data_IF_052877401881
#
_entry.id   IF_052877401881
#
_cell.length_a   1.000
_cell.length_b   1.000
_cell.length_c   1.000
_cell.angle_alpha   90.00
_cell.angle_beta   90.00
_cell.angle_gamma   90.00
#
_symmetry.space_group_name_H-M   'P 1'
#
loop_
_entity.id
_entity.type
_entity.pdbx_description
1 polymer ?
#
# COMPACT_ATOMS: atom_id res chain seq x y z
N UNK A 1 23.11 19.96 52.44
CA UNK A 1 22.27 18.52 53.05
C UNK A 1 21.81 17.77 51.33
N UNK A 2 22.71 16.79 51.48
CA UNK A 2 22.81 16.00 50.03
C UNK A 2 21.72 15.17 50.36
N UNK A 3 20.65 15.29 49.32
CA UNK A 3 19.29 14.24 49.30
C UNK A 3 19.34 13.32 48.31
N UNK A 4 19.88 12.08 48.15
CA UNK A 4 19.44 11.01 47.29
C UNK A 4 18.50 10.71 46.88
N UNK A 5 18.13 10.57 45.51
CA UNK A 5 16.99 10.34 44.79
C UNK A 5 17.57 8.39 44.86
N UNK A 6 16.55 7.31 45.22
CA UNK A 6 16.71 6.03 45.05
C UNK A 6 16.32 5.59 44.01
N UNK A 7 17.47 5.19 43.41
CA UNK A 7 16.82 4.36 41.79
C UNK A 7 15.97 2.93 42.63
N UNK A 8 14.65 2.93 41.30
CA UNK A 8 13.67 1.93 41.81
C UNK A 8 15.04 0.80 41.01
N UNK A 9 14.33 -0.48 40.98
CA UNK A 9 14.71 -1.82 40.71
C UNK A 9 14.74 -1.65 39.37
N UNK A 10 15.83 -1.80 38.19
CA UNK A 10 15.45 -1.92 36.69
C UNK A 10 14.24 -2.59 36.54
N UNK A 11 13.73 -1.97 35.66
CA UNK A 11 12.31 -2.98 34.91
C UNK A 11 13.02 -3.77 34.42
N UNK A 12 13.03 -5.49 34.29
CA UNK A 12 13.00 -6.77 33.81
C UNK A 12 12.65 -6.61 32.15
N UNK A 13 13.30 -6.02 31.27
CA UNK A 13 13.20 -6.10 30.00
C UNK A 13 12.83 -8.08 30.01
N UNK A 14 11.29 -7.83 29.54
CA UNK A 14 10.57 -8.82 30.12
C UNK A 14 11.32 -9.40 28.00
N UNK A 15 11.81 -10.82 27.87
CA UNK A 15 12.20 -11.34 26.64
C UNK A 15 10.71 -11.21 25.70
N UNK A 16 11.04 -11.07 24.40
CA UNK A 16 10.27 -11.10 23.31
C UNK A 16 9.36 -12.43 23.20
N UNK A 17 8.34 -12.74 23.58
CA UNK A 17 7.72 -13.76 23.51
C UNK A 17 7.30 -14.02 21.75
N UNK A 18 8.31 -14.86 21.56
CA UNK A 18 8.28 -15.53 20.15
C UNK A 18 7.24 -16.64 20.33
N UNK A 19 6.35 -16.24 19.06
CA UNK A 19 5.26 -17.14 18.61
C UNK A 19 5.10 -18.40 19.40
N UNK A 20 4.65 -18.51 20.46
CA UNK A 20 3.58 -20.02 20.75
C UNK A 20 3.44 -21.21 19.77
N UNK A 21 4.33 -22.32 19.95
CA UNK A 21 3.75 -23.19 19.32
C UNK A 21 2.66 -24.06 19.07
N UNK A 22 2.23 -23.40 17.85
CA UNK A 22 0.77 -23.99 16.80
C UNK A 22 -0.24 -23.23 16.55
N UNK A 23 0.79 -21.78 16.31
CA UNK A 23 -0.53 -20.69 15.79
C UNK A 23 0.25 -20.76 14.24
N UNK A 24 -1.00 -21.61 13.12
CA UNK A 24 -0.96 -21.60 11.85
C UNK A 24 -0.43 -20.12 11.30
N UNK A 25 1.18 -20.64 10.32
CA UNK A 25 1.12 -19.19 9.57
C UNK A 25 0.24 -18.95 9.03
N UNK A 26 0.04 -17.51 8.91
CA UNK A 26 -1.13 -16.72 7.84
C UNK A 26 -0.94 -17.14 6.54
N UNK A 27 -2.18 -17.73 6.05
CA UNK A 27 -2.08 -18.18 5.01
C UNK A 27 -1.94 -17.00 4.05
N UNK A 28 -1.12 -16.99 2.81
CA UNK A 28 -1.15 -16.33 1.96
C UNK A 28 -1.96 -16.65 0.46
N UNK A 29 -2.39 -15.62 -0.13
CA UNK A 29 -3.15 -16.07 -1.68
C UNK A 29 -1.78 -15.78 -2.70
N UNK A 30 -1.65 -16.59 -3.70
CA UNK A 30 -0.88 -15.97 -4.42
C UNK A 30 -0.29 -14.75 -5.46
N UNK A 31 -2.09 -14.34 -5.37
CA UNK A 31 -2.63 -12.88 -5.86
C UNK A 31 -3.51 -11.81 -5.15
N UNK A 32 -3.68 -11.23 -4.85
CA UNK A 32 -4.25 -9.94 -4.19
C UNK A 32 -4.50 -9.31 -5.39
N UNK A 33 -5.38 -9.14 -6.17
CA UNK A 33 -6.20 -8.58 -7.53
C UNK A 33 -7.16 -7.03 -6.81
N UNK A 34 -6.99 -5.96 -7.39
CA UNK A 34 -7.21 -4.63 -6.83
C UNK A 34 -8.28 -4.78 -8.09
N UNK A 35 -9.61 -4.59 -7.88
CA UNK A 35 -10.71 -4.23 -9.33
C UNK A 35 -10.83 -2.78 -9.17
N UNK A 36 -10.48 -1.78 -8.12
CA UNK A 36 -11.01 -0.70 -8.40
C UNK A 36 -10.29 0.18 -7.28
N UNK A 37 -10.14 1.38 -7.44
CA UNK A 37 -9.95 2.85 -6.26
C UNK A 37 -11.00 3.50 -6.65
N UNK A 38 -11.76 3.62 -5.84
CA UNK A 38 -12.93 4.51 -5.73
C UNK A 38 -12.98 6.04 -5.10
N UNK A 39 -13.27 7.11 -5.49
CA UNK A 39 -13.52 8.04 -5.48
C UNK A 39 -15.09 8.58 -4.56
N UNK A 40 -15.42 8.94 -3.74
CA UNK A 40 -16.63 9.54 -3.33
C UNK A 40 -17.61 10.23 -4.97
N UNK A 41 -17.04 10.08 -5.62
CA UNK A 41 -17.58 10.72 -6.97
C UNK A 41 -17.97 9.93 -7.76
N UNK A 42 -17.35 8.47 -7.76
CA UNK A 42 -17.55 7.37 -9.12
C UNK A 42 -18.80 6.76 -8.09
N UNK A 43 -18.35 6.77 -6.58
CA UNK A 43 -20.00 6.08 -5.77
C UNK A 43 -21.11 6.93 -6.08
N UNK A 44 -21.01 8.27 -6.25
CA UNK A 44 -22.13 9.55 -6.34
C UNK A 44 -22.48 9.71 -7.76
N UNK A 45 -21.93 9.22 -8.97
CA UNK A 45 -22.22 9.29 -10.28
C UNK A 45 -23.21 8.00 -10.57
N UNK A 46 -23.21 7.10 -9.94
CA UNK A 46 -24.67 6.33 -9.19
C UNK A 46 -24.22 4.80 -10.52
N UNK A 47 -24.92 3.75 -10.48
CA UNK A 47 -24.35 2.77 -10.89
C UNK A 47 -24.42 2.49 -12.58
N UNK A 48 -24.84 2.83 -13.10
CA UNK A 48 -24.27 3.33 -14.86
C UNK A 48 -22.31 3.60 -14.83
N UNK A 49 -22.55 3.97 -13.98
CA UNK A 49 -20.88 5.16 -14.33
C UNK A 49 -19.75 3.79 -13.32
N UNK A 50 -20.48 2.90 -12.42
CA UNK A 50 -19.96 1.95 -11.65
C UNK A 50 -19.86 1.04 -12.68
N UNK A 51 -20.99 0.31 -13.93
CA UNK A 51 -20.70 -0.65 -14.80
C UNK A 51 -19.93 -0.06 -15.74
N UNK A 52 -20.12 0.93 -16.44
CA UNK A 52 -18.36 1.15 -17.22
C UNK A 52 -18.03 0.80 -16.77
N UNK A 53 -16.87 1.12 -15.38
CA UNK A 53 -15.64 1.28 -14.73
C UNK A 53 -15.24 -0.46 -14.77
N UNK A 54 -16.67 -1.54 -14.64
CA UNK A 54 -16.47 -2.79 -14.15
C UNK A 54 -16.43 -3.06 -15.38
N UNK A 55 -16.91 -3.03 -16.26
CA UNK A 55 -16.72 -3.34 -17.65
C UNK A 55 -15.65 -3.60 -18.42
N UNK A 56 -14.89 -1.87 -18.03
CA UNK A 56 -13.49 -2.07 -18.53
C UNK A 56 -12.27 -2.57 -17.81
N UNK A 57 -12.59 -3.06 -16.25
CA UNK A 57 -11.75 -3.92 -15.21
C UNK A 57 -12.19 -5.16 -16.00
N UNK A 58 -13.02 -5.84 -16.24
CA UNK A 58 -13.35 -7.43 -16.24
C UNK A 58 -12.35 -7.67 -16.93
N UNK A 59 -11.95 -7.67 -18.39
CA UNK A 59 -11.19 -8.01 -19.25
C UNK A 59 -9.43 -8.09 -18.69
N UNK A 60 -9.17 -7.53 -17.98
CA UNK A 60 -7.80 -7.15 -17.59
C UNK A 60 -8.07 -7.81 -15.95
N UNK A 61 -8.72 -8.12 -15.68
CA UNK A 61 -8.72 -8.92 -14.38
C UNK A 61 -8.71 -10.70 -14.20
N UNK A 62 -9.42 -10.67 -15.53
CA UNK A 62 -9.18 -12.05 -15.84
C UNK A 62 -7.93 -12.51 -16.55
N UNK A 63 -7.01 -11.53 -17.68
CA UNK A 63 -6.06 -11.96 -17.71
C UNK A 63 -5.27 -12.02 -16.61
N UNK A 64 -5.35 -11.08 -15.52
CA UNK A 64 -4.65 -11.10 -14.61
C UNK A 64 -4.57 -12.38 -13.85
N UNK A 65 -5.37 -13.07 -13.86
CA UNK A 65 -6.10 -14.10 -12.90
C UNK A 65 -5.47 -15.03 -13.91
N UNK A 66 -6.04 -15.46 -15.52
CA UNK A 66 -5.18 -16.24 -16.75
C UNK A 66 -3.83 -16.52 -16.22
N UNK A 67 -2.88 -15.62 -16.09
CA UNK A 67 -1.40 -15.26 -15.76
C UNK A 67 -1.28 -15.65 -14.41
N UNK A 68 -1.79 -15.30 -13.25
CA UNK A 68 -1.63 -16.07 -12.42
C UNK A 68 -1.78 -17.59 -12.03
N UNK A 69 -2.59 -18.00 -12.40
CA UNK A 69 -3.14 -19.67 -13.30
C UNK A 69 -1.81 -20.30 -14.03
N UNK A 70 -1.36 -19.79 -15.00
CA UNK A 70 -0.23 -20.27 -16.04
C UNK A 70 0.93 -20.00 -14.94
N UNK A 71 1.32 -19.58 -14.51
CA UNK A 71 2.39 -19.17 -12.97
C UNK A 71 2.29 -20.69 -12.04
N UNK A 72 1.18 -20.47 -11.33
CA UNK A 72 0.64 -21.19 -9.96
C UNK A 72 0.58 -22.09 -10.09
N UNK A 73 -0.46 -22.91 -11.44
CA UNK A 73 -1.27 -24.10 -11.61
C UNK A 73 -2.95 -23.84 -11.24
N UNK A 74 -3.79 -24.62 -11.46
CA UNK A 74 -5.47 -24.39 -11.51
C UNK A 74 -6.26 -24.56 -9.84
N UNK A 75 -5.02 -24.43 -9.24
CA UNK A 75 -4.90 -24.38 -8.00
C UNK A 75 -4.52 -23.10 -7.20
N UNK A 76 -4.49 -21.97 -7.89
CA UNK A 76 -3.70 -20.72 -7.77
C UNK A 76 -5.22 -19.82 -6.90
N UNK A 77 -4.31 -19.82 -5.62
CA UNK A 77 -5.57 -18.81 -4.59
C UNK A 77 -5.38 -17.23 -4.85
N UNK A 78 -6.37 -16.52 -5.39
CA UNK A 78 -6.20 -15.13 -5.95
C UNK A 78 -8.19 -15.05 -5.13
N UNK A 79 -7.42 -13.82 -4.15
CA UNK A 79 -8.02 -12.79 -3.36
C UNK A 79 -8.47 -11.31 -4.08
N UNK A 80 -9.82 -10.81 -3.99
CA UNK A 80 -10.06 -9.95 -4.54
C UNK A 80 -10.44 -8.30 -3.73
N UNK A 81 -10.34 -6.88 -4.42
CA UNK A 81 -10.30 -5.90 -3.54
C UNK A 81 -10.79 -5.03 -4.29
N UNK A 82 -11.46 -4.19 -3.50
CA UNK A 82 -11.92 -2.93 -3.50
C UNK A 82 -11.21 -1.75 -2.86
N UNK A 83 -10.44 -0.50 -3.23
CA UNK A 83 -10.29 0.74 -2.25
C UNK A 83 -11.03 1.51 -2.55
N UNK A 84 -11.58 2.20 -1.44
CA UNK A 84 -12.55 3.11 -1.26
C UNK A 84 -12.15 4.44 0.05
N UNK A 85 -11.72 5.47 -1.05
CA UNK A 85 -11.45 7.07 -0.44
C UNK A 85 -12.50 7.29 0.34
N UNK A 86 -12.64 6.93 1.55
CA UNK A 86 -13.18 7.38 2.40
C UNK A 86 -12.98 8.53 3.50
N UNK A 87 -12.17 9.45 2.54
CA UNK A 87 -11.65 10.94 3.62
C UNK A 87 -12.19 12.16 3.17
N UNK A 88 -12.94 11.54 1.65
CA UNK A 88 -14.24 12.93 0.86
C UNK A 88 -15.51 12.62 0.86
N UNK A 89 -15.38 11.19 1.54
CA UNK A 89 -16.96 9.96 1.06
C UNK A 89 -18.16 10.47 2.25
N UNK A 90 -17.46 11.73 3.13
CA UNK A 90 -19.06 11.95 4.06
C UNK A 90 -20.04 12.48 3.52
N UNK A 91 -20.36 12.96 1.95
CA UNK A 91 -21.67 12.88 1.60
C UNK A 91 -22.87 11.46 0.82
N UNK A 92 -21.55 10.03 1.00
CA UNK A 92 -21.91 9.25 0.65
C UNK A 92 -22.13 8.42 1.85
N UNK A 93 -23.47 7.50 2.10
CA UNK A 93 -24.12 6.89 3.23
C UNK A 93 -23.54 5.04 2.43
N UNK A 94 -22.55 4.81 3.10
CA UNK A 94 -22.13 3.41 2.96
C UNK A 94 -23.29 2.02 2.42
N UNK A 95 -24.30 2.43 3.57
CA UNK A 95 -25.31 1.78 3.47
C UNK A 95 -25.91 1.58 2.50
N UNK A 96 -25.73 2.82 1.57
CA UNK A 96 -26.74 3.30 0.26
C UNK A 96 -25.58 2.56 -0.71
N UNK A 97 -24.55 3.04 -0.42
CA UNK A 97 -23.50 3.18 -2.12
C UNK A 97 -22.83 1.36 -2.30
N UNK A 98 -22.36 0.84 -0.90
CA UNK A 98 -21.96 -0.12 -1.38
C UNK A 98 -22.37 -1.61 -1.34
N UNK A 99 -23.83 -1.72 -1.44
CA UNK A 99 -24.93 -2.40 -1.84
C UNK A 99 -24.47 -3.09 -3.85
N UNK A 100 -24.72 -1.25 -3.93
CA UNK A 100 -24.84 -1.16 -5.60
C UNK A 100 -23.78 -1.24 -6.12
N UNK A 101 -23.22 -0.58 -5.63
CA UNK A 101 -21.53 -1.27 -5.65
C UNK A 101 -20.93 -3.10 -6.10
N UNK A 102 -21.52 -3.25 -5.13
CA UNK A 102 -21.03 -5.25 -5.11
C UNK A 102 -21.81 -5.67 -6.16
N UNK A 103 -23.58 -5.15 -5.69
CA UNK A 103 -24.45 -5.74 -7.14
C UNK A 103 -23.94 -5.32 -8.64
N UNK A 104 -23.23 -4.25 -9.00
CA UNK A 104 -23.19 -3.87 -10.03
C UNK A 104 -21.89 -4.83 -10.58
N UNK A 105 -21.05 -4.76 -10.06
CA UNK A 105 -19.68 -5.79 -9.63
C UNK A 105 -20.07 -7.35 -9.88
N UNK A 106 -20.72 -7.86 -9.35
CA UNK A 106 -21.22 -9.43 -9.99
C UNK A 106 -22.09 -8.85 -11.15
N UNK A 107 -22.45 -7.85 -11.50
CA UNK A 107 -23.04 -8.00 -12.50
C UNK A 107 -22.02 -8.50 -13.82
N UNK A 108 -21.27 -7.79 -13.64
CA UNK A 108 -20.25 -7.34 -14.31
C UNK A 108 -18.72 -8.78 -14.54
N UNK A 109 -19.83 -10.12 -14.00
CA UNK A 109 -18.85 -11.14 -13.65
C UNK A 109 -17.83 -11.05 -12.02
N UNK A 110 -17.73 -9.86 -11.78
CA UNK A 110 -16.44 -9.15 -10.83
C UNK A 110 -17.05 -9.63 -8.98
N UNK A 111 -16.47 -10.88 -8.81
CA UNK A 111 -17.01 -10.90 -7.55
C UNK A 111 -15.59 -10.27 -6.66
N UNK A 112 -15.97 -9.48 -5.55
CA UNK A 112 -15.36 -8.95 -4.60
C UNK A 112 -15.05 -9.43 -3.38
N UNK A 113 -13.90 -10.16 -2.79
CA UNK A 113 -14.19 -10.96 -2.00
C UNK A 113 -13.45 -9.79 -0.35
N UNK A 114 -12.69 -8.68 -0.84
CA UNK A 114 -12.41 -7.61 0.27
C UNK A 114 -13.02 -6.33 -0.12
N UNK A 115 -13.71 -5.13 1.29
CA UNK A 115 -13.42 -3.91 0.92
C UNK A 115 -12.69 -3.64 2.07
N UNK A 116 -12.20 -2.12 1.38
CA UNK A 116 -10.59 -1.88 1.95
C UNK A 116 -11.45 -0.22 2.08
N UNK A 117 -10.77 0.41 3.13
CA UNK A 117 -11.10 1.97 3.30
C UNK A 117 -9.75 2.51 3.25
N UNK A 118 -9.56 3.57 2.22
CA UNK A 118 -8.10 4.41 2.40
C UNK A 118 -7.68 5.05 3.38
N UNK A 119 -8.72 5.79 4.13
CA UNK A 119 -8.10 5.97 5.89
C UNK A 119 -7.35 4.66 6.66
N UNK A 120 -7.75 3.83 6.22
CA UNK A 120 -6.87 2.35 6.94
C UNK A 120 -5.84 2.56 6.90
N UNK A 121 -5.04 3.32 5.66
CA UNK A 121 -4.16 3.33 5.44
C UNK A 121 -3.23 4.39 6.34
N UNK A 122 -3.63 5.56 6.54
CA UNK A 122 -3.11 6.61 7.47
C UNK A 122 -3.36 5.80 9.28
N UNK A 123 -4.78 5.62 9.25
CA UNK A 123 -5.30 4.93 10.76
C UNK A 123 -5.96 3.34 10.77
N UNK A 124 -6.13 2.60 11.53
CA UNK A 124 -6.84 1.43 11.68
C UNK A 124 -6.51 0.72 13.49
N UNK A 125 -7.47 1.66 13.81
CA UNK A 125 -7.83 1.28 14.90
C UNK A 125 -6.51 2.21 16.04
N UNK A 126 -5.58 1.53 17.31
CA UNK A 126 -5.01 2.08 17.72
C UNK A 126 -3.58 1.54 16.87
N UNK A 127 -3.58 1.14 15.64
CA UNK A 127 -2.02 1.04 14.65
C UNK A 127 -2.31 2.45 13.54
N UNK A 128 -1.48 3.32 13.29
CA UNK A 128 -0.97 3.71 12.62
C UNK A 128 0.18 3.69 11.57
N UNK A 129 -0.57 2.76 10.14
CA UNK A 129 0.37 2.41 8.84
C UNK A 129 1.34 3.39 8.35
N UNK A 130 0.33 4.13 7.73
CA UNK A 130 1.04 5.42 7.89
C UNK A 130 2.86 5.82 8.45
N UNK A 131 2.38 5.50 9.49
CA UNK A 131 3.38 5.97 10.37
C UNK A 131 4.51 4.77 10.52
N UNK A 132 4.36 3.34 10.42
CA UNK A 132 5.04 2.35 10.61
C UNK A 132 5.98 2.84 9.09
N UNK A 133 5.32 2.97 8.03
CA UNK A 133 5.47 3.10 6.78
C UNK A 133 7.23 3.85 6.59
N UNK A 134 6.70 5.45 6.94
CA UNK A 134 7.23 6.73 7.41
C UNK A 134 8.63 5.95 7.89
N UNK A 135 8.49 5.43 8.76
CA UNK A 135 9.70 5.37 10.03
C UNK A 135 10.28 4.05 9.07
N UNK A 136 10.16 3.24 8.89
CA UNK A 136 10.75 2.15 7.42
C UNK A 136 11.41 2.87 6.66
N UNK A 137 11.21 4.25 6.03
CA UNK A 137 11.88 4.53 4.78
C UNK A 137 13.51 4.90 4.97
N UNK A 138 14.32 4.18 3.92
CA UNK A 138 15.66 4.33 4.42
C UNK A 138 15.97 6.00 3.42
N UNK A 139 16.91 6.43 4.56
CA UNK A 139 16.78 7.86 4.03
C UNK A 139 17.88 8.04 2.25
N UNK A 140 17.23 8.71 1.29
CA UNK A 140 17.81 8.50 -0.09
C UNK A 140 19.45 7.67 0.34
N UNK A 141 20.44 7.44 -1.12
CA UNK A 141 21.22 6.81 -1.25
C UNK A 141 21.95 8.13 -0.79
N UNK A 142 23.49 7.38 -0.15
CA UNK A 142 23.88 8.24 0.90
C UNK A 142 24.30 9.27 0.64
N UNK A 143 24.09 10.41 1.07
CA UNK A 143 24.56 11.49 0.67
C UNK A 143 26.04 11.29 -0.41
N UNK A 144 26.39 11.87 -1.40
CA UNK A 144 27.41 12.99 -1.73
C UNK A 144 27.60 14.29 -0.52
N UNK A 145 29.01 14.13 0.26
CA UNK A 145 28.54 15.35 1.10
C UNK A 145 28.04 16.38 0.61
N UNK A 146 27.71 16.72 -0.37
CA UNK A 146 26.73 18.39 -0.85
C UNK A 146 25.13 18.20 -0.96
N UNK A 147 24.73 16.58 -0.46
CA UNK A 147 23.58 16.48 -0.96
C UNK A 147 22.85 17.27 0.33
N UNK A 148 22.08 18.54 -0.32
CA UNK A 148 21.56 19.30 0.57
C UNK A 148 20.40 18.95 1.22
N UNK A 149 19.71 18.10 0.46
CA UNK A 149 18.66 17.14 1.36
C UNK A 149 18.27 16.82 2.41
N UNK A 150 17.12 17.09 3.48
CA UNK A 150 17.18 16.79 4.54
C UNK A 150 16.31 15.49 4.42
N UNK A 151 16.27 14.54 5.58
CA UNK A 151 15.51 13.31 5.60
C UNK A 151 13.92 13.52 5.47
N UNK A 152 13.35 12.47 4.36
CA UNK A 152 11.83 12.19 3.82
C UNK A 152 11.08 12.52 4.84
N UNK A 153 11.33 11.87 6.60
CA UNK A 153 10.56 12.53 7.66
C UNK A 153 10.50 13.81 8.30
N UNK A 154 11.25 14.86 8.10
CA UNK A 154 12.04 16.09 8.11
C UNK A 154 10.58 16.90 6.99
N UNK A 155 10.90 16.54 5.85
CA UNK A 155 10.34 16.98 4.67
C UNK A 155 8.84 16.92 4.03
N UNK A 156 8.82 15.86 4.53
CA UNK A 156 7.65 14.96 3.83
C UNK A 156 7.86 14.87 1.86
N UNK A 157 8.83 14.74 1.62
CA UNK A 157 9.39 14.55 0.19
C UNK A 157 10.41 13.43 0.09
N UNK A 158 10.08 12.84 -0.78
CA UNK A 158 11.08 11.39 -1.46
C UNK A 158 11.91 11.84 -2.66
N UNK A 159 12.85 11.19 -3.41
CA UNK A 159 13.12 11.16 -4.14
C UNK A 159 13.55 9.28 -4.96
N UNK A 160 13.73 9.69 -5.82
CA UNK A 160 14.36 8.32 -6.40
C UNK A 160 15.80 8.25 -7.21
N UNK A 161 16.26 9.60 -6.83
CA UNK A 161 17.67 9.73 -6.66
C UNK A 161 18.43 11.26 -6.92
N UNK A 162 18.80 11.72 -7.60
CA UNK A 162 19.61 13.12 -7.60
C UNK A 162 19.51 13.72 -8.41
N UNK A 163 18.86 15.19 -7.88
CA UNK A 163 18.64 16.24 -8.65
C UNK A 163 19.75 16.78 -9.01
N UNK A 164 19.09 17.71 -10.84
CA UNK A 164 20.05 18.48 -10.79
C UNK A 164 21.00 19.71 -9.90
N UNK A 165 21.84 20.32 -10.13
CA UNK A 165 22.59 20.93 -8.52
C UNK A 165 22.02 22.57 -9.59
N UNK A 166 21.39 23.25 -8.42
CA UNK A 166 20.33 24.96 -8.53
C UNK A 166 21.68 25.53 -8.99
N UNK A 167 22.21 26.17 -9.47
CA UNK A 167 22.82 27.67 -9.88
C UNK A 167 23.81 27.51 -10.38
N UNK A 168 24.56 28.52 -10.71
CA UNK A 168 25.71 28.52 -11.24
C UNK A 168 26.49 29.81 -10.18
N UNK A 169 27.90 28.95 -9.46
CA UNK A 169 28.63 29.37 -8.43
C UNK A 169 28.89 31.06 -9.67
N UNK A 170 28.96 32.15 -8.70
CA UNK A 170 29.19 33.61 -9.63
C UNK A 170 31.16 33.58 -10.11
N UNK A 171 31.73 33.53 -10.97
CA UNK A 171 32.54 33.21 -11.41
C UNK A 171 33.37 32.28 -12.53
N UNK A 172 32.24 31.44 -12.86
CA UNK A 172 32.41 30.20 -13.68
C UNK A 172 32.00 28.77 -13.15
N UNK A 173 30.69 29.40 -12.74
CA UNK A 173 30.33 28.00 -12.40
C UNK A 173 29.98 26.36 -12.45
N UNK A 174 29.24 25.52 -12.19
CA UNK A 174 29.26 24.36 -13.20
C UNK A 174 27.54 24.22 -13.57
N UNK A 175 28.46 23.81 -14.94
CA UNK A 175 27.47 23.14 -15.74
C UNK A 175 26.00 22.59 -15.55
N UNK A 176 25.11 22.96 -16.38
CA UNK A 176 23.71 22.15 -16.17
C UNK A 176 24.22 20.67 -15.77
N UNK A 177 23.98 19.77 -15.21
CA UNK A 177 23.87 18.30 -15.39
C UNK A 177 22.29 17.30 -15.49
N UNK A 178 22.34 16.33 -16.27
CA UNK A 178 21.16 16.15 -16.19
C UNK A 178 20.70 15.41 -14.67
N UNK A 179 19.18 15.33 -14.10
CA UNK A 179 19.22 14.84 -13.14
C UNK A 179 18.98 13.00 -13.03
N UNK A 180 19.69 12.17 -12.13
CA UNK A 180 20.07 11.05 -12.10
C UNK A 180 19.17 9.96 -11.08
N UNK A 181 18.51 9.47 -11.75
CA UNK A 181 17.85 8.18 -10.80
C UNK A 181 18.53 7.14 -10.60
N UNK A 182 18.58 6.75 -8.91
CA UNK A 182 18.99 5.33 -8.60
C UNK A 182 18.77 4.22 -9.20
N UNK A 183 19.90 3.53 -9.60
CA UNK A 183 19.35 1.61 -10.16
C UNK A 183 20.23 2.15 -11.72
N UNK A 184 20.81 1.12 -11.81
CA UNK A 184 21.31 1.59 -13.54
C UNK A 184 21.12 1.40 -14.60
N UNK A 185 19.64 1.90 -14.83
CA UNK A 185 19.49 2.63 -16.36
C UNK A 185 20.08 3.60 -17.26
N UNK A 186 20.59 3.52 -18.41
CA UNK A 186 20.88 4.28 -18.96
C UNK A 186 20.18 5.63 -19.32
N UNK A 187 19.00 5.71 -18.86
CA UNK A 187 18.17 6.78 -19.06
C UNK A 187 17.83 7.07 -17.45
N UNK A 188 17.45 8.25 -17.67
CA UNK A 188 16.89 9.01 -16.23
C UNK A 188 15.85 9.25 -16.32
N UNK A 189 15.02 8.78 -15.23
CA UNK A 189 13.40 9.69 -14.69
C UNK A 189 13.62 9.93 -13.37
N UNK A 190 13.52 11.28 -12.91
CA UNK A 190 13.41 11.40 -11.72
C UNK A 190 12.56 12.01 -11.34
N UNK A 191 11.98 11.81 -10.32
CA UNK A 191 10.93 12.55 -9.62
C UNK A 191 10.98 12.69 -8.57
N UNK A 192 10.45 13.62 -8.07
CA UNK A 192 9.98 13.89 -6.38
C UNK A 192 8.52 13.68 -5.69
N UNK A 193 8.37 13.03 -4.63
CA UNK A 193 7.45 12.46 -3.91
C UNK A 193 6.72 13.21 -3.00
N UNK A 194 5.74 13.83 -2.97
CA UNK A 194 5.38 14.31 -1.77
C UNK A 194 4.66 13.17 -0.78
N UNK A 195 4.86 12.70 0.15
CA UNK A 195 4.36 11.81 1.16
C UNK A 195 3.43 12.40 1.91
N UNK A 196 3.50 13.60 2.50
CA UNK A 196 2.66 14.29 3.18
C UNK A 196 2.88 15.79 3.49
N UNK A 197 1.68 16.69 3.30
CA UNK A 197 2.20 18.09 3.71
C UNK A 197 1.55 18.70 5.28
N UNK A 198 2.45 19.99 5.46
CA UNK A 198 1.67 20.32 7.04
C UNK A 198 0.93 21.17 6.33
N UNK A 199 -0.27 21.58 6.93
CA UNK A 199 -1.70 22.66 6.90
C UNK A 199 -1.96 22.86 8.40
N UNK A 200 -2.90 23.53 8.57
CA UNK A 200 -3.60 24.40 9.52
C UNK A 200 -3.98 23.70 10.48
N UNK A 201 -4.45 22.31 9.77
CA UNK A 201 -5.65 21.38 10.51
C UNK A 201 -4.41 19.67 10.94
N UNK A 202 -2.84 20.05 10.75
CA UNK A 202 -1.89 18.90 10.98
C UNK A 202 -1.58 18.60 9.60
N UNK A 203 -0.60 17.17 10.16
CA UNK A 203 -0.51 16.60 8.99
C UNK A 203 -1.50 15.78 7.95
N UNK A 204 -1.46 15.90 6.71
CA UNK A 204 -1.74 15.44 5.47
C UNK A 204 -1.19 14.55 5.00
N UNK A 205 -1.39 13.28 4.85
CA UNK A 205 -0.54 11.94 3.98
C UNK A 205 -1.00 12.20 2.25
N UNK A 206 -0.43 12.02 1.34
CA UNK A 206 -0.60 11.87 0.16
C UNK A 206 -1.49 11.19 -0.88
N UNK A 207 -2.26 10.84 -1.62
CA UNK A 207 -2.79 9.38 -2.10
C UNK A 207 -1.63 8.61 -2.52
N UNK A 208 -0.82 9.07 -3.52
CA UNK A 208 0.35 8.05 -3.39
C UNK A 208 1.06 7.38 -2.19
N UNK A 209 1.37 7.72 -1.01
CA UNK A 209 2.05 7.74 -0.02
C UNK A 209 0.75 6.67 0.49
N UNK A 210 -0.24 7.01 0.46
CA UNK A 210 -1.62 6.26 1.25
C UNK A 210 -1.42 4.87 0.04
N UNK A 211 -1.47 4.72 -0.77
CA UNK A 211 -1.27 4.07 -1.71
C UNK A 211 -0.39 2.80 -1.58
N UNK A 212 1.39 3.67 -1.35
CA UNK A 212 1.94 2.47 -1.14
C UNK A 212 1.68 2.01 0.17
N UNK A 213 1.26 2.62 1.36
CA UNK A 213 0.84 1.65 2.53
C UNK A 213 -0.17 0.64 2.07
N UNK A 214 -0.97 0.65 0.70
CA UNK A 214 -1.82 0.10 0.98
C UNK A 214 -1.37 -1.34 0.25
N UNK A 215 -0.37 -1.32 -0.70
CA UNK A 215 0.54 -2.33 -1.27
C UNK A 215 1.27 -3.27 0.14
N UNK A 216 1.83 -2.71 0.78
CA UNK A 216 2.51 -2.95 2.09
C UNK A 216 1.61 -4.17 2.74
N UNK A 217 0.32 -3.52 2.93
CA UNK A 217 -0.59 -4.07 3.62
C UNK A 217 -0.87 -5.50 2.70
N UNK A 218 -1.55 -5.28 1.78
CA UNK A 218 -1.73 -6.56 0.76
C UNK A 218 -0.84 -7.27 0.53
N UNK A 219 0.49 -7.02 0.49
CA UNK A 219 1.60 -7.89 0.78
C UNK A 219 2.41 -8.27 1.75
N UNK A 220 1.09 -8.22 2.87
CA UNK A 220 1.33 -8.75 4.84
C UNK A 220 2.73 -8.06 4.62
N UNK A 221 3.38 -7.42 4.70
CA UNK A 221 4.72 -6.90 5.04
C UNK A 221 4.74 -5.87 6.01
N UNK A 222 3.46 -5.36 6.31
CA UNK A 222 3.04 -4.41 7.54
C UNK A 222 2.72 -4.82 8.84
N UNK A 223 3.80 -4.69 9.76
CA UNK A 223 3.35 -5.49 11.03
C UNK A 223 3.73 -4.38 12.16
N UNK A 224 2.77 -4.16 12.96
CA UNK A 224 2.52 -3.59 14.65
C UNK A 224 3.06 -4.75 15.73
N UNK A 225 4.53 -4.41 15.98
CA UNK A 225 4.71 -5.74 17.34
C UNK A 225 4.33 -6.97 16.81
N UNK A 226 5.21 -7.55 15.81
CA UNK A 226 4.62 -8.83 15.31
C UNK A 226 3.68 -9.03 14.47
N UNK A 227 2.21 -8.38 14.74
CA UNK A 227 0.87 -8.44 14.82
C UNK A 227 0.92 -8.04 13.33
N UNK A 228 0.02 -8.59 12.18
CA UNK A 228 -0.37 -8.08 11.26
C UNK A 228 -1.20 -6.66 11.32
N UNK A 229 -0.83 -5.87 10.72
CA UNK A 229 -1.68 -4.55 10.73
C UNK A 229 -3.09 -4.08 10.60
N UNK A 230 -3.47 -4.87 9.37
CA UNK A 230 -5.17 -5.42 8.78
C UNK A 230 -5.49 -6.67 9.12
N UNK A 231 -6.33 -6.93 10.14
CA UNK A 231 -7.01 -8.17 9.97
C UNK A 231 -8.74 -7.95 9.82
N UNK A 232 -9.10 -8.82 8.40
CA UNK A 232 -10.52 -8.92 7.94
C UNK A 232 -11.46 -9.02 9.08
N UNK A 233 -12.63 -7.93 8.66
CA UNK A 233 -13.16 -8.51 9.79
C UNK A 233 -14.73 -9.17 8.64
N UNK A 234 -15.64 -9.79 9.25
CA UNK A 234 -16.80 -10.25 8.72
C UNK A 234 -17.54 -8.97 7.92
N UNK A 235 -18.00 -9.36 6.45
CA UNK A 235 -19.52 -8.52 6.93
C UNK A 235 -20.73 -8.50 7.39
N UNK A 236 -20.95 -6.83 7.92
CA UNK A 236 -21.99 -6.83 8.58
C UNK A 236 -23.35 -7.49 7.90
N UNK A 237 -23.79 -7.93 8.44
CA UNK A 237 -25.63 -7.85 8.22
C UNK A 237 -25.64 -6.56 7.21
N UNK A 238 -26.02 -5.54 8.00
CA UNK A 238 -26.14 -4.78 6.87
C UNK A 238 -24.62 -3.90 7.17
N UNK A 239 -24.59 -2.55 6.20
CA UNK A 239 -23.48 -1.43 6.09
C UNK A 239 -24.09 -0.35 6.90
N UNK A 240 -23.05 0.15 7.97
CA UNK A 240 -23.63 1.17 8.52
C UNK A 240 -23.81 2.95 7.06
N UNK A 241 -24.43 3.34 8.61
CA UNK A 241 -24.41 4.78 7.52
C UNK A 241 -23.73 5.89 7.43
N UNK A 242 -22.32 5.31 8.34
CA UNK A 242 -21.01 5.96 8.24
C UNK A 242 -20.29 5.17 7.99
N UNK A 243 -19.34 6.17 7.27
CA UNK A 243 -17.74 5.47 6.72
C UNK A 243 -17.14 5.29 8.21
N UNK A 244 -16.41 5.48 8.95
CA UNK A 244 -15.75 5.32 10.65
C UNK A 244 -16.67 4.24 11.25
N UNK A 245 -17.83 3.92 11.10
CA UNK A 245 -18.17 2.58 11.69
C UNK A 245 -18.07 1.24 11.02
N UNK A 246 -17.81 1.43 9.86
CA UNK A 246 -17.10 0.26 8.96
C UNK A 246 -15.76 0.27 9.10
N UNK A 247 -15.62 -1.42 9.45
CA UNK A 247 -14.14 -1.76 9.79
C UNK A 247 -13.26 -1.60 8.96
N UNK A 248 -11.93 -1.47 9.28
CA UNK A 248 -11.13 -0.84 8.11
C UNK A 248 -10.77 -1.55 6.78
N UNK A 249 -10.83 -3.03 7.38
CA UNK A 249 -11.16 -4.41 6.04
C UNK A 249 -11.93 -5.30 6.34
N UNK A 250 -13.18 -5.68 5.08
CA UNK A 250 -14.21 -5.95 5.50
C UNK A 250 -13.72 -7.25 4.30
N UNK A 251 -14.32 -8.21 4.99
CA UNK A 251 -13.92 -9.55 3.84
C UNK A 251 -15.80 -9.92 3.48
N UNK A 252 -16.15 -9.49 2.19
CA UNK A 252 -17.38 -9.93 1.81
C UNK A 252 -18.11 -11.20 1.52
N UNK A 253 -16.90 -12.14 1.01
CA UNK A 253 -17.25 -13.20 0.93
C UNK A 253 -16.70 -14.08 2.45
N UNK A 254 -17.04 -15.13 2.83
CA UNK A 254 -16.73 -15.48 4.01
C UNK A 254 -15.60 -16.43 3.62
N UNK A 255 -16.05 -17.26 2.20
CA UNK A 255 -14.75 -18.44 1.46
C UNK A 255 -13.66 -17.82 1.20
N UNK A 256 -13.22 -16.48 0.68
CA UNK A 256 -12.64 -15.88 0.10
C UNK A 256 -11.17 -16.62 0.38
N UNK A 257 -9.99 -16.60 -0.52
CA UNK A 257 -8.41 -16.36 -0.46
C UNK A 257 -8.13 -15.49 0.68
N UNK A 258 -7.19 -15.90 1.41
CA UNK A 258 -6.59 -15.37 1.96
C UNK A 258 -5.94 -13.50 1.39
N UNK A 259 -6.77 -12.61 1.86
CA UNK A 259 -6.37 -10.86 1.64
C UNK A 259 -5.02 -10.79 1.51
N UNK A 260 -3.96 -11.33 2.35
CA UNK A 260 -2.43 -10.96 1.93
C UNK A 260 -1.71 -12.00 1.27
N UNK A 261 -0.84 -11.31 0.03
CA UNK A 261 -0.63 -12.20 -1.37
C UNK A 261 0.96 -12.20 -1.42
N UNK A 262 1.67 -13.04 -2.15
CA UNK A 262 3.05 -12.95 -2.52
C UNK A 262 3.24 -11.93 -3.37
N UNK A 263 2.06 -11.58 -4.40
CA UNK A 263 1.98 -10.47 -5.13
C UNK A 263 0.73 -9.41 -5.41
N UNK A 264 1.19 -8.61 -5.57
CA UNK A 264 -0.43 -7.74 -5.92
C UNK A 264 -0.71 -6.69 -7.41
N UNK A 265 -1.71 -7.22 -7.62
CA UNK A 265 -1.74 -6.50 -9.06
C UNK A 265 -2.73 -5.24 -9.04
N UNK A 266 -3.02 -4.29 -9.50
CA UNK A 266 -4.25 -3.57 -9.31
C UNK A 266 -5.07 -3.07 -10.84
N UNK A 267 -5.99 -3.15 -11.19
CA UNK A 267 -6.50 -2.90 -12.51
C UNK A 267 -7.27 -1.40 -12.53
N UNK A 268 -6.21 -0.43 -12.76
CA UNK A 268 -6.44 1.01 -12.64
C UNK A 268 -6.96 1.83 -14.32
N UNK A 269 -7.51 2.97 -14.00
CA UNK A 269 -7.69 3.88 -15.35
C UNK A 269 -6.48 4.66 -15.34
N UNK A 270 -5.58 4.68 -16.59
CA UNK A 270 -4.19 5.32 -17.20
C UNK A 270 -4.63 6.82 -16.13
N UNK A 271 -5.22 7.30 -15.81
CA UNK A 271 -5.08 8.60 -15.12
C UNK A 271 -4.10 8.51 -13.66
N UNK A 272 -4.13 7.25 -13.12
CA UNK A 272 -3.20 6.81 -12.13
C UNK A 272 -1.95 6.41 -12.11
N UNK A 273 -2.06 6.31 -13.44
CA UNK A 273 -0.01 6.10 -13.53
C UNK A 273 0.87 7.18 -13.12
N UNK A 274 0.40 8.74 -13.15
CA UNK A 274 1.95 9.44 -12.36
C UNK A 274 1.75 8.55 -10.37
N UNK A 275 0.52 8.32 -10.05
CA UNK A 275 0.34 8.15 -8.71
C UNK A 275 0.93 6.56 -8.67
N UNK A 276 0.99 5.62 -9.08
CA UNK A 276 1.77 4.43 -8.86
C UNK A 276 2.94 4.70 -9.40
N UNK A 277 3.74 5.66 -10.53
CA UNK A 277 5.11 5.63 -10.42
C UNK A 277 5.58 6.53 -8.75
N UNK A 278 4.50 7.06 -8.57
CA UNK A 278 4.78 7.31 -7.28
C UNK A 278 5.20 6.49 -6.27
N UNK A 279 3.88 5.62 -6.06
CA UNK A 279 3.87 4.19 -5.20
C UNK A 279 5.42 3.93 -5.18
N UNK A 280 5.88 2.88 -6.35
CA UNK A 280 6.74 2.59 -6.86
C UNK A 280 8.08 2.91 -6.01
N UNK A 281 8.46 4.47 -6.60
CA UNK A 281 9.36 4.96 -5.60
C UNK A 281 9.47 4.63 -4.11
N UNK A 282 8.13 4.99 -3.23
CA UNK A 282 8.38 4.78 -2.23
C UNK A 282 8.26 3.52 -1.91
N UNK A 283 7.65 2.40 -2.32
CA UNK A 283 8.31 1.14 -2.29
C UNK A 283 9.94 0.69 -2.47
N UNK A 284 10.50 1.21 -3.54
CA UNK A 284 11.98 1.15 -3.58
C UNK A 284 13.10 1.63 -2.42
N UNK A 285 12.50 2.74 -1.99
CA UNK A 285 13.13 3.05 -0.52
C UNK A 285 12.62 2.49 0.77
N UNK A 286 11.47 1.92 0.96
CA UNK A 286 10.73 0.95 2.36
C UNK A 286 11.75 -0.08 2.27
N UNK A 287 12.05 -0.13 3.41
CA UNK A 287 13.16 -0.90 4.14
C UNK A 287 12.49 -2.01 5.25
N UNK A 288 11.95 -3.11 4.50
CA UNK A 288 11.28 -3.92 5.69
C UNK A 288 12.63 -4.83 6.78
N UNK A 289 11.52 -4.83 8.05
CA UNK A 289 12.59 -5.74 8.68
C UNK A 289 13.49 -7.18 8.35
N UNK A 290 14.22 -7.48 8.06
CA UNK A 290 14.72 -8.27 7.10
C UNK A 290 14.22 -9.68 7.42
N UNK A 291 14.33 -10.03 8.64
CA UNK A 291 13.36 -11.03 8.83
C UNK A 291 12.11 -11.48 8.67
N UNK A 292 11.09 -10.56 8.09
CA UNK A 292 9.66 -10.16 7.95
C UNK A 292 9.99 -10.75 6.23
N UNK A 293 10.60 -10.84 5.53
CA UNK A 293 11.58 -10.68 4.06
C UNK A 293 12.23 -12.26 4.08
N UNK A 294 12.25 -12.68 5.09
CA UNK A 294 13.08 -13.99 5.39
C UNK A 294 11.64 -14.80 5.49
N UNK A 295 11.13 -14.96 6.18
CA UNK A 295 9.56 -15.18 6.61
C UNK A 295 8.63 -15.59 5.80
N UNK A 296 8.47 -14.85 4.78
CA UNK A 296 7.25 -14.56 3.49
C UNK A 296 8.24 -15.53 2.42
N UNK A 297 9.36 -15.08 2.39
CA UNK A 297 10.17 -15.82 1.10
C UNK A 297 10.14 -17.25 1.62
N UNK A 298 10.40 -17.77 2.59
CA UNK A 298 10.52 -19.24 3.33
C UNK A 298 9.40 -19.54 3.54
N UNK A 299 8.10 -19.23 3.36
CA UNK A 299 6.84 -19.78 3.31
C UNK A 299 6.42 -19.74 1.72
N UNK A 300 6.81 -18.85 0.82
CA UNK A 300 7.00 -18.75 -0.46
C UNK A 300 7.57 -20.42 -1.04
N UNK A 301 8.96 -20.19 -0.71
CA UNK A 301 9.67 -21.12 -1.16
C UNK A 301 9.14 -22.65 -0.61
N UNK A 302 8.37 -22.82 0.77
CA UNK A 302 7.41 -24.07 1.04
C UNK A 302 6.21 -24.37 0.15
N UNK A 303 6.10 -23.42 -0.99
CA UNK A 303 4.87 -23.84 -1.85
C UNK A 303 5.82 -23.61 -3.37
N UNK A 304 6.95 -23.57 -3.59
CA UNK A 304 7.30 -24.30 -4.74
C UNK A 304 7.92 -23.01 -5.54
N UNK A 305 7.84 -21.29 -4.54
CA UNK A 305 8.21 -20.29 -5.27
C UNK A 305 9.29 -19.51 -5.03
N UNK A 306 9.82 -18.36 -5.84
CA UNK A 306 11.15 -17.26 -5.46
C UNK A 306 9.84 -16.32 -5.53
N UNK A 307 9.90 -15.34 -4.34
CA UNK A 307 9.70 -14.05 -5.04
C UNK A 307 11.42 -12.75 -5.08
N UNK A 308 10.61 -12.14 -5.63
CA UNK A 308 11.86 -10.84 -6.50
C UNK A 308 12.15 -10.31 -5.02
N UNK A 309 13.57 -10.19 -4.36
CA UNK A 309 14.04 -9.41 -3.50
C UNK A 309 13.26 -8.35 -3.25
N UNK A 310 13.02 -7.44 -4.40
CA UNK A 310 12.50 -5.81 -4.18
C UNK A 310 10.84 -5.90 -4.05
N UNK A 311 10.83 -5.54 -2.71
CA UNK A 311 9.11 -5.41 -2.79
C UNK A 311 8.54 -4.62 -3.93
N UNK A 312 8.97 -3.76 -4.52
CA UNK A 312 8.51 -3.19 -5.54
C UNK A 312 7.91 -4.08 -6.79
N UNK A 313 8.85 -4.91 -6.97
CA UNK A 313 8.64 -5.64 -7.96
C UNK A 313 7.56 -6.94 -7.82
N UNK A 314 7.07 -6.98 -6.47
CA UNK A 314 5.76 -8.02 -6.32
C UNK A 314 4.89 -7.11 -6.20
N UNK A 315 4.88 -5.98 -6.92
CA UNK A 315 3.85 -4.83 -7.33
C UNK A 315 3.32 -5.06 -8.51
N UNK A 316 2.24 -5.51 -9.52
CA UNK A 316 1.87 -5.27 -10.70
C UNK A 316 0.61 -4.31 -10.74
N UNK A 317 0.61 -3.44 -11.62
CA UNK A 317 -0.20 -2.79 -12.82
C UNK A 317 -1.11 -3.13 -13.72
N UNK A 318 -2.11 -3.11 -14.18
CA UNK A 318 -2.79 -2.96 -15.79
C UNK A 318 -3.28 -1.72 -15.49
N UNK A 319 -3.01 -0.72 -16.37
CA UNK A 319 -3.98 0.45 -16.87
C UNK A 319 -4.35 0.35 -18.42
N UNK A 320 -6.11 1.31 -17.90
CA UNK A 320 -6.85 1.39 -19.37
C UNK A 320 -7.81 2.22 -19.76
N UNK A 321 -8.00 2.94 -20.94
CA UNK A 321 -8.46 3.50 -21.35
C UNK A 321 -7.51 5.14 -21.47
N UNK A 322 -7.55 6.32 -22.48
CA UNK A 322 -6.66 7.10 -22.60
C UNK A 322 -6.04 7.53 -21.33
N UNK A 323 -5.14 7.94 -21.32
CA UNK A 323 -4.20 9.18 -20.57
C UNK A 323 -4.64 10.42 -20.29
#
# INVERSE_FOLDING_TARGET
MTGRVREGPAEQVLPEQGRGPGEAAPAFAHLSLELGHFYPGDLQAGPARLREQFDRVAPWAEAARRACAAQVGPAARISTCVLIDDHAARRAVPGEVLPKLLAVAADAGLDIDYLARESACAEAGAVRPARLVEAGLAPGPPARPDSSRPAPDVTGWLSNGERSPAGAAPGGGPFWRPPRQSGGHRHSVFVDVELWSEGRGGRAWSCSFLAAVWQLMRLGLLRDRGRPVLEAAPAPGEFPDAWQDLPPLVRIRPEAEPFTAYRTCSVLPSGFLPVEHAVKVVLDRWAPPPEDLAQLAAHAAHEGRTLPAEVAQRVDYVFYGPS
#
